data_IF_379718971208
#
_entry.id   IF_379718971208
#
_cell.length_a   1.000
_cell.length_b   1.000
_cell.length_c   1.000
_cell.angle_alpha   90.00
_cell.angle_beta   90.00
_cell.angle_gamma   90.00
#
_symmetry.space_group_name_H-M   'P 1'
#
loop_
_entity.id
_entity.type
_entity.pdbx_description
1 polymer ?
#
# COMPACT_ATOMS: atom_id res chain seq x y z
N UNK A 1 -8.87 -14.29 -7.51
CA UNK A 1 -8.48 -13.30 -8.72
C UNK A 1 -6.69 -13.57 -8.45
N UNK A 2 -6.28 -14.13 -7.07
CA UNK A 2 -4.87 -13.53 -7.08
C UNK A 2 -3.43 -14.70 -7.94
N UNK A 3 -4.42 -15.66 -8.30
CA UNK A 3 -3.34 -16.83 -8.76
C UNK A 3 -3.32 -16.29 -9.99
N UNK A 4 -4.18 -15.34 -11.04
CA UNK A 4 -3.37 -15.10 -12.27
C UNK A 4 -2.01 -14.21 -12.44
N UNK A 5 -1.98 -13.33 -11.11
CA UNK A 5 -1.21 -12.71 -11.79
C UNK A 5 0.32 -12.68 -11.73
N UNK A 6 0.87 -14.32 -11.05
CA UNK A 6 1.94 -15.10 -10.23
C UNK A 6 2.34 -15.50 -11.84
N UNK A 7 1.11 -16.41 -12.92
CA UNK A 7 1.51 -17.15 -14.04
C UNK A 7 1.43 -15.91 -14.98
N UNK A 8 1.19 -14.86 -14.87
CA UNK A 8 1.06 -13.25 -15.88
C UNK A 8 2.65 -13.37 -15.65
N UNK A 9 3.48 -13.02 -14.64
CA UNK A 9 4.79 -12.96 -14.57
C UNK A 9 5.59 -14.01 -14.73
N UNK A 10 5.31 -15.21 -14.54
CA UNK A 10 6.03 -16.39 -15.11
C UNK A 10 5.92 -16.25 -16.70
N UNK A 11 5.12 -16.21 -16.97
CA UNK A 11 5.42 -16.07 -18.77
C UNK A 11 5.69 -14.70 -19.56
N UNK A 12 6.09 -13.76 -18.82
CA UNK A 12 6.81 -12.41 -19.06
C UNK A 12 8.51 -12.65 -18.69
N UNK A 13 8.44 -13.91 -18.06
CA UNK A 13 9.99 -13.71 -17.63
C UNK A 13 10.69 -15.20 -18.01
N UNK A 14 9.83 -16.53 -18.53
CA UNK A 14 10.26 -17.45 -19.26
C UNK A 14 9.36 -17.78 -20.50
N UNK A 15 10.50 -17.39 -21.40
CA UNK A 15 9.94 -17.71 -22.56
C UNK A 15 10.54 -19.00 -23.57
N UNK A 16 10.36 -19.80 -24.22
CA UNK A 16 10.72 -21.22 -25.07
C UNK A 16 12.16 -21.03 -25.19
N UNK A 17 12.72 -20.04 -25.43
CA UNK A 17 14.05 -19.97 -25.73
C UNK A 17 14.87 -19.69 -24.57
N UNK A 18 14.53 -19.68 -23.03
CA UNK A 18 15.32 -19.31 -22.16
C UNK A 18 15.05 -18.33 -21.36
N UNK A 19 15.16 -17.84 -20.09
CA UNK A 19 14.75 -17.06 -19.31
C UNK A 19 15.35 -15.48 -19.61
N UNK A 20 14.57 -14.73 -19.90
CA UNK A 20 14.58 -13.61 -19.89
C UNK A 20 14.35 -12.07 -18.36
N UNK A 21 15.72 -11.75 -17.96
CA UNK A 21 15.43 -10.53 -16.66
C UNK A 21 14.64 -9.59 -17.07
N UNK A 22 14.84 -8.95 -18.15
CA UNK A 22 14.34 -7.58 -18.39
C UNK A 22 13.43 -7.97 -19.59
N UNK A 23 12.15 -7.61 -19.51
CA UNK A 23 11.09 -7.07 -20.73
C UNK A 23 10.76 -6.31 -20.57
N UNK A 24 10.16 -5.95 -22.06
CA UNK A 24 9.31 -4.54 -22.38
C UNK A 24 7.85 -4.79 -22.40
N UNK A 25 6.85 -4.38 -22.25
CA UNK A 25 5.67 -4.47 -21.99
C UNK A 25 4.60 -2.72 -22.38
N UNK A 26 3.54 -2.67 -22.81
CA UNK A 26 2.73 -1.51 -23.01
C UNK A 26 1.89 -1.81 -22.56
N UNK A 27 1.20 -2.29 -21.06
CA UNK A 27 0.11 -2.02 -20.75
C UNK A 27 -0.53 -0.63 -20.41
N UNK A 28 -2.21 -0.62 -21.08
CA UNK A 28 -2.60 0.51 -21.66
C UNK A 28 -2.20 1.42 -22.37
N UNK A 29 -1.29 1.08 -23.48
CA UNK A 29 -0.04 1.73 -24.19
C UNK A 29 0.63 2.77 -23.38
N UNK A 30 1.01 2.46 -22.29
CA UNK A 30 2.19 3.24 -21.48
C UNK A 30 3.19 2.13 -21.38
N UNK A 31 4.56 2.75 -21.99
CA UNK A 31 5.52 1.63 -22.07
C UNK A 31 6.08 1.53 -20.83
N UNK A 32 6.11 0.07 -20.42
CA UNK A 32 6.68 -0.12 -19.37
C UNK A 32 8.07 -1.51 -19.28
N UNK A 33 8.97 -1.17 -18.76
CA UNK A 33 10.41 -1.94 -18.53
C UNK A 33 10.36 -2.78 -16.95
N UNK A 34 9.87 -4.14 -17.21
CA UNK A 34 10.42 -4.79 -15.96
C UNK A 34 11.54 -5.45 -15.87
N UNK A 35 12.13 -5.67 -15.14
CA UNK A 35 13.52 -6.52 -14.84
C UNK A 35 13.92 -6.60 -13.45
N UNK A 36 14.21 -7.96 -13.68
CA UNK A 36 14.48 -9.13 -12.38
C UNK A 36 16.22 -8.98 -12.21
N UNK A 37 16.82 -8.56 -13.32
CA UNK A 37 18.25 -8.61 -13.40
C UNK A 37 19.07 -7.88 -12.42
N UNK A 38 19.72 -8.21 -11.31
CA UNK A 38 20.14 -8.08 -9.75
C UNK A 38 21.01 -6.18 -9.91
N UNK A 39 21.91 -6.43 -11.52
CA UNK A 39 22.31 -5.48 -11.81
C UNK A 39 22.17 -3.98 -12.15
N UNK A 40 20.58 -4.83 -12.75
CA UNK A 40 19.90 -3.18 -13.25
C UNK A 40 19.31 -2.92 -11.58
N UNK A 41 18.52 -3.55 -10.99
CA UNK A 41 17.73 -3.51 -9.37
C UNK A 41 19.55 -2.37 -8.82
N UNK A 42 20.48 -2.84 -8.89
CA UNK A 42 21.37 -2.75 -8.23
C UNK A 42 21.52 -1.04 -8.20
N UNK A 43 21.28 -0.81 -9.99
CA UNK A 43 21.57 0.46 -10.76
C UNK A 43 20.44 1.57 -10.33
N UNK A 44 19.40 0.78 -10.65
CA UNK A 44 17.84 1.92 -10.04
C UNK A 44 18.17 1.98 -8.20
N UNK A 45 18.12 1.02 -7.22
CA UNK A 45 17.99 1.68 -5.97
C UNK A 45 18.99 2.16 -5.48
N UNK A 46 20.29 1.51 -5.86
CA UNK A 46 21.62 2.60 -5.29
C UNK A 46 22.65 2.91 -5.92
N UNK A 47 23.21 2.57 -7.53
CA UNK A 47 24.57 3.32 -7.57
C UNK A 47 24.05 4.40 -8.89
N UNK A 48 23.07 4.62 -9.25
CA UNK A 48 22.59 5.57 -9.88
C UNK A 48 21.13 5.65 -9.73
N UNK A 49 21.35 5.88 -8.40
CA UNK A 49 19.73 6.47 -7.86
C UNK A 49 19.38 7.68 -8.27
N UNK A 50 20.28 8.84 -7.99
CA UNK A 50 19.81 10.24 -8.71
C UNK A 50 19.42 9.87 -10.21
N UNK A 51 19.35 9.24 -10.92
CA UNK A 51 18.85 9.04 -12.25
C UNK A 51 17.40 8.95 -12.62
N UNK A 52 17.06 8.46 -11.36
CA UNK A 52 15.87 7.25 -11.61
C UNK A 52 14.64 8.35 -10.83
N UNK A 53 13.54 8.19 -11.25
CA UNK A 53 12.57 9.67 -9.97
C UNK A 53 11.04 8.30 -10.97
N UNK A 54 10.33 8.90 -10.01
CA UNK A 54 8.57 8.51 -10.11
C UNK A 54 8.09 9.61 -10.97
N UNK A 55 9.08 10.70 -11.54
CA UNK A 55 8.19 11.31 -12.09
C UNK A 55 7.06 12.21 -11.62
N UNK A 56 7.16 13.06 -12.63
CA UNK A 56 5.29 13.99 -12.29
C UNK A 56 4.25 13.09 -12.72
N UNK A 57 3.74 12.99 -13.54
CA UNK A 57 2.70 12.07 -14.07
C UNK A 57 2.41 11.08 -12.49
N UNK A 58 3.58 10.07 -11.74
CA UNK A 58 3.16 9.75 -10.51
C UNK A 58 2.74 10.51 -9.65
N UNK A 59 3.78 11.04 -9.30
CA UNK A 59 3.40 12.80 -8.21
C UNK A 59 1.77 13.32 -8.45
N UNK A 60 1.47 13.37 -9.87
CA UNK A 60 0.08 14.25 -9.77
C UNK A 60 -0.72 12.88 -9.29
N UNK A 61 -0.65 11.89 -9.85
CA UNK A 61 -1.53 11.07 -9.47
C UNK A 61 -1.91 10.38 -7.72
N UNK A 62 -0.79 10.63 -7.49
CA UNK A 62 -0.94 10.05 -5.77
C UNK A 62 -0.76 11.29 -4.58
N UNK A 63 -0.40 12.70 -5.30
CA UNK A 63 -0.25 13.34 -4.11
C UNK A 63 -1.41 13.93 -3.49
N UNK A 64 -2.76 14.23 -4.05
CA UNK A 64 -4.12 13.85 -3.15
C UNK A 64 -4.31 12.70 -2.50
N UNK A 65 -3.94 11.81 -2.14
CA UNK A 65 -3.71 10.80 -1.36
C UNK A 65 -2.60 10.68 -0.10
N UNK A 66 -1.44 11.07 -0.96
CA UNK A 66 -0.09 10.53 0.21
C UNK A 66 0.47 11.97 0.20
N UNK A 67 -0.06 13.22 -0.32
CA UNK A 67 0.80 14.96 -0.10
C UNK A 67 1.77 14.45 -0.46
N UNK A 68 2.76 15.47 -0.17
CA UNK A 68 4.00 15.43 -1.05
C UNK A 68 5.06 15.00 -0.30
N UNK A 69 4.44 13.55 0.03
CA UNK A 69 5.69 12.28 0.48
C UNK A 69 6.36 11.89 0.41
N UNK A 70 7.65 11.07 0.58
CA UNK A 70 8.69 9.95 0.25
C UNK A 70 7.83 9.38 -0.99
N UNK A 71 6.58 8.58 -0.57
CA UNK A 71 6.35 8.56 -1.32
C UNK A 71 6.45 8.67 -2.77
N UNK A 72 6.06 9.90 -3.48
CA UNK A 72 5.21 10.87 -4.51
C UNK A 72 6.70 11.64 -5.36
N UNK A 73 7.31 12.26 -3.90
CA UNK A 73 8.28 12.97 -4.28
C UNK A 73 9.83 12.51 -4.66
N UNK A 74 9.91 13.24 -5.55
CA UNK A 74 11.63 13.27 -5.97
C UNK A 74 12.53 14.15 -5.89
N UNK A 75 14.22 13.72 -6.32
CA UNK A 75 15.35 14.60 -5.74
C UNK A 75 15.35 15.50 -4.20
N UNK A 76 15.05 17.05 -4.13
CA UNK A 76 15.05 17.88 -2.61
C UNK A 76 14.13 17.74 -2.37
N UNK A 77 12.79 17.56 -2.70
CA UNK A 77 11.73 17.19 -2.18
C UNK A 77 11.91 15.82 -0.88
N UNK A 78 12.06 15.55 -1.96
CA UNK A 78 12.11 13.64 -1.32
C UNK A 78 12.90 13.45 -0.28
N UNK A 79 14.56 14.50 -0.73
CA UNK A 79 15.25 14.64 0.85
C UNK A 79 14.79 15.45 1.59
N UNK A 80 13.98 16.47 1.62
CA UNK A 80 13.25 17.14 2.79
C UNK A 80 12.42 16.08 3.42
N UNK A 81 11.57 15.25 2.95
CA UNK A 81 10.40 14.57 3.81
C UNK A 81 11.12 13.58 4.28
N UNK A 82 12.61 12.57 3.53
CA UNK A 82 13.03 11.67 4.08
C UNK A 82 13.66 11.93 5.41
N UNK A 83 14.19 13.23 5.41
CA UNK A 83 14.76 13.92 6.91
C UNK A 83 13.92 14.40 8.11
N UNK A 84 12.71 14.28 7.70
CA UNK A 84 11.59 14.54 8.66
C UNK A 84 11.01 13.75 9.17
N UNK A 85 10.84 12.43 8.91
CA UNK A 85 10.59 11.06 9.11
C UNK A 85 11.88 9.81 9.60
N UNK A 86 13.14 10.03 9.29
CA UNK A 86 13.83 9.74 9.33
C UNK A 86 14.51 9.32 10.89
N UNK A 87 13.70 9.92 12.04
CA UNK A 87 14.38 9.77 13.20
C UNK A 87 13.03 9.15 14.18
N UNK A 88 12.61 8.75 12.92
CA UNK A 88 11.42 7.72 13.81
C UNK A 88 11.86 5.98 13.07
N UNK A 89 12.72 6.00 12.89
CA UNK A 89 13.21 4.49 12.08
C UNK A 89 14.92 4.44 12.76
N UNK A 90 15.12 5.52 13.30
CA UNK A 90 16.88 5.00 14.10
C UNK A 90 16.46 3.69 14.79
N UNK A 91 17.56 2.93 15.11
CA UNK A 91 17.70 1.49 15.76
C UNK A 91 16.84 1.92 17.12
N UNK A 92 16.94 2.63 17.99
CA UNK A 92 16.40 2.42 19.70
C UNK A 92 14.66 2.45 19.41
N UNK A 93 14.10 3.93 18.35
CA UNK A 93 12.65 3.74 17.89
C UNK A 93 12.16 2.34 17.40
N UNK A 94 13.12 1.84 16.89
CA UNK A 94 12.66 0.04 15.90
C UNK A 94 12.82 -0.96 16.61
N UNK A 95 13.25 -0.79 17.80
CA UNK A 95 13.48 -1.93 19.13
C UNK A 95 12.57 -1.39 19.72
N UNK A 96 12.01 -0.29 20.17
CA UNK A 96 10.50 -0.49 20.71
C UNK A 96 9.58 -1.22 20.09
N UNK A 97 9.31 -2.30 20.95
CA UNK A 97 8.24 -3.50 20.74
C UNK A 97 7.00 -3.32 21.42
N UNK A 98 7.36 -2.28 22.57
CA UNK A 98 5.78 -2.66 23.14
C UNK A 98 4.63 -1.90 23.01
N UNK A 99 4.65 -1.26 22.04
CA UNK A 99 3.99 -0.59 20.86
C UNK A 99 3.23 -1.56 20.24
N UNK A 100 3.85 -2.63 19.31
CA UNK A 100 3.19 -3.55 18.72
C UNK A 100 2.62 -4.66 19.37
N UNK A 101 3.59 -5.22 20.69
CA UNK A 101 3.13 -6.12 21.14
C UNK A 101 1.79 -5.92 22.46
N UNK A 102 1.18 -4.44 22.67
CA UNK A 102 0.17 -4.09 22.82
C UNK A 102 -1.25 -4.28 21.79
N UNK A 103 -0.69 -4.02 20.67
CA UNK A 103 -2.04 -4.14 19.73
C UNK A 103 -1.92 -6.18 19.29
N UNK A 104 -1.21 -6.49 19.18
CA UNK A 104 -0.73 -7.85 19.10
C UNK A 104 -1.60 -8.64 20.35
N UNK A 105 -1.48 -8.16 21.34
CA UNK A 105 -2.49 -8.98 22.58
C UNK A 105 -4.04 -8.31 22.42
N UNK A 106 -4.34 -7.26 21.63
CA UNK A 106 -5.86 -6.64 21.25
C UNK A 106 -6.28 -7.42 20.10
N UNK A 107 -5.14 -7.69 19.16
CA UNK A 107 -5.43 -8.64 18.09
C UNK A 107 -5.53 -9.90 18.09
N UNK A 108 -5.11 -10.77 19.38
CA UNK A 108 -5.32 -12.02 19.76
C UNK A 108 -6.70 -12.48 20.42
N UNK A 109 -6.79 -11.14 21.61
CA UNK A 109 -8.47 -11.00 21.70
C UNK A 109 -9.55 -10.99 20.97
N UNK A 110 -9.32 -10.24 19.72
CA UNK A 110 -10.67 -10.30 18.78
C UNK A 110 -10.27 -11.73 17.87
N UNK A 111 -9.20 -12.03 17.77
CA UNK A 111 -9.56 -13.90 17.13
C UNK A 111 -9.71 -14.92 18.02
N UNK A 112 -9.92 -14.50 19.21
CA UNK A 112 -10.32 -15.54 20.09
C UNK A 112 -12.03 -14.84 21.07
N UNK A 113 -12.34 -13.90 20.76
CA UNK A 113 -13.99 -13.32 20.43
C UNK A 113 -14.66 -13.51 19.58
N UNK A 114 -14.05 -13.62 18.26
CA UNK A 114 -15.14 -14.44 17.16
C UNK A 114 -14.48 -15.65 16.87
N UNK A 115 -13.30 -16.22 17.69
CA UNK A 115 -13.75 -17.97 17.36
C UNK A 115 -14.00 -18.70 18.99
N UNK A 116 -14.44 -17.86 19.60
CA UNK A 116 -15.59 -18.49 20.79
C UNK A 116 -16.97 -19.59 20.26
N UNK A 117 -17.00 -19.03 19.03
CA UNK A 117 -18.31 -20.56 18.80
C UNK A 117 -17.61 -21.76 18.55
N UNK A 118 -16.39 -21.56 18.62
CA UNK A 118 -16.17 -22.99 18.54
C UNK A 118 -16.07 -24.02 19.91
N UNK A 119 -17.30 -24.39 19.79
CA UNK A 119 -18.00 -25.44 20.77
C UNK A 119 -17.64 -27.07 19.80
N UNK A 120 -16.64 -27.26 18.73
CA UNK A 120 -17.09 -28.24 18.09
C UNK A 120 -17.69 -28.39 16.86
N UNK A 121 -18.64 -27.47 16.94
CA UNK A 121 -20.05 -27.94 15.90
C UNK A 121 -20.23 -26.53 15.01
N UNK A 122 -19.68 -25.35 14.56
CA UNK A 122 -19.30 -24.64 14.00
C UNK A 122 -17.79 -23.60 14.32
N UNK A 123 -17.05 -23.77 13.89
CA UNK A 123 -16.16 -22.55 13.91
C UNK A 123 -16.44 -21.22 13.16
N UNK A 124 -16.76 -19.97 13.82
CA UNK A 124 -17.03 -19.30 13.16
C UNK A 124 -15.67 -18.47 11.99
N UNK A 125 -16.32 -18.32 10.90
CA UNK A 125 -15.03 -17.90 9.64
C UNK A 125 -14.94 -16.86 10.37
N UNK A 126 -13.63 -16.30 10.41
CA UNK A 126 -12.95 -14.97 10.66
C UNK A 126 -11.97 -14.18 9.19
N UNK A 127 -12.61 -12.94 9.43
CA UNK A 127 -12.10 -12.51 8.04
C UNK A 127 -10.43 -12.09 8.63
N UNK A 128 -9.50 -12.79 8.42
CA UNK A 128 -8.06 -12.49 9.21
C UNK A 128 -7.61 -11.53 8.15
N UNK A 129 -7.76 -10.54 6.95
CA UNK A 129 -7.29 -9.90 6.07
C UNK A 129 -7.81 -8.24 6.51
N UNK A 130 -9.24 -8.57 7.30
CA UNK A 130 -9.87 -7.27 7.77
C UNK A 130 -9.02 -7.09 9.17
N UNK A 131 -8.72 -8.33 9.95
CA UNK A 131 -8.00 -7.94 11.18
C UNK A 131 -6.86 -7.41 11.07
N UNK A 132 -5.59 -8.02 10.15
CA UNK A 132 -4.81 -7.12 9.88
C UNK A 132 -4.52 -5.83 9.57
N UNK A 133 -5.49 -5.81 8.22
CA UNK A 133 -5.55 -4.18 8.48
C UNK A 133 -5.78 -3.31 9.40
N UNK A 134 -6.68 -3.77 10.31
CA UNK A 134 -7.04 -2.78 11.81
C UNK A 134 -6.10 -2.83 12.36
N UNK A 135 -5.49 -4.02 13.07
CA UNK A 135 -3.52 -3.89 13.46
C UNK A 135 -2.79 -2.88 12.65
N UNK A 136 -2.21 -3.20 11.57
CA UNK A 136 -1.58 -2.29 11.20
C UNK A 136 -1.67 -1.23 11.28
N UNK A 137 -3.46 -0.43 10.72
CA UNK A 137 -3.34 0.90 10.78
C UNK A 137 -3.23 1.24 12.53
N UNK A 138 -4.10 0.89 12.89
CA UNK A 138 -3.71 0.66 15.02
C UNK A 138 -2.30 1.09 15.19
N UNK A 139 -1.60 -0.22 14.94
CA UNK A 139 -0.08 -0.16 15.54
C UNK A 139 0.77 0.80 14.59
N UNK A 140 0.74 0.91 13.14
CA UNK A 140 1.25 2.12 12.79
C UNK A 140 0.64 3.98 12.87
N UNK A 141 -0.40 4.04 13.64
CA UNK A 141 -0.83 5.17 14.32
C UNK A 141 -0.10 5.92 15.32
N UNK A 142 -0.15 4.76 16.57
CA UNK A 142 0.21 4.61 17.74
C UNK A 142 1.76 5.02 17.52
N UNK A 143 2.24 4.26 16.85
CA UNK A 143 3.84 4.20 16.92
C UNK A 143 4.37 5.66 16.02
N UNK A 144 3.92 6.26 15.10
CA UNK A 144 3.98 7.44 14.16
C UNK A 144 3.36 8.80 14.68
N UNK A 145 2.33 8.60 15.31
CA UNK A 145 1.36 9.60 15.87
C UNK A 145 1.52 9.63 17.45
N UNK A 146 1.67 8.80 18.19
CA UNK A 146 1.48 8.79 19.63
C UNK A 146 0.07 8.15 19.68
N UNK A 147 -0.49 7.79 18.78
CA UNK A 147 -2.05 7.31 19.28
C UNK A 147 -2.64 6.83 18.66
N UNK A 148 -3.21 5.52 19.10
CA UNK A 148 -4.00 4.32 18.14
C UNK A 148 -5.58 4.91 17.49
N UNK A 149 -5.92 5.05 16.54
CA UNK A 149 -7.60 4.88 15.94
C UNK A 149 -8.47 4.17 16.81
N UNK A 150 -7.70 3.20 17.40
CA UNK A 150 -8.40 1.94 18.12
C UNK A 150 -9.40 0.84 17.06
N UNK A 151 -9.04 0.77 15.83
CA UNK A 151 -10.15 0.20 14.72
C UNK A 151 -10.20 -1.13 14.98
N UNK A 152 -9.10 -1.94 15.93
CA UNK A 152 -8.84 -3.76 16.14
C UNK A 152 -10.44 -3.72 17.07
N UNK A 153 -10.55 -2.35 18.35
CA UNK A 153 -11.65 -2.84 19.16
C UNK A 153 -13.25 -2.48 18.81
N UNK A 154 -12.92 -1.22 17.48
CA UNK A 154 -13.98 -0.44 17.22
C UNK A 154 -14.21 -0.81 15.86
N UNK A 155 -14.75 -1.73 15.11
CA UNK A 155 -14.67 -1.57 13.56
C UNK A 155 -15.54 -0.16 12.73
N UNK A 156 -16.05 0.05 13.59
CA UNK A 156 -16.73 1.89 12.82
C UNK A 156 -16.06 2.39 12.84
N UNK A 157 -14.92 3.08 13.35
CA UNK A 157 -14.27 4.31 13.28
C UNK A 157 -14.26 5.16 11.90
N UNK A 158 -14.57 5.97 12.19
CA UNK A 158 -14.93 6.71 10.77
C UNK A 158 -13.23 7.15 10.44
N UNK A 159 -12.42 6.98 10.90
CA UNK A 159 -10.80 7.37 10.31
C UNK A 159 -10.50 6.08 9.18
N UNK A 160 -10.60 4.78 10.13
CA UNK A 160 -10.44 3.80 9.13
C UNK A 160 -10.90 3.33 7.93
N UNK A 161 -12.85 3.49 8.04
CA UNK A 161 -13.69 3.73 7.28
C UNK A 161 -12.99 4.91 5.89
N UNK A 162 -12.89 5.60 6.37
CA UNK A 162 -12.47 6.91 5.01
C UNK A 162 -11.04 6.52 4.70
N UNK A 163 -10.36 5.90 5.64
CA UNK A 163 -8.73 5.86 4.87
C UNK A 163 -9.00 4.80 3.70
N UNK A 164 -9.70 3.56 4.08
CA UNK A 164 -9.53 1.97 3.40
C UNK A 164 -10.62 3.14 1.82
N UNK A 165 -11.17 3.84 2.06
CA UNK A 165 -12.03 3.87 0.94
C UNK A 165 -11.44 4.80 -0.06
N UNK A 166 -10.59 5.53 0.45
CA UNK A 166 -9.50 6.49 -0.44
C UNK A 166 -8.38 5.82 -0.64
N UNK A 167 -8.18 4.94 -0.20
CA UNK A 167 -7.09 3.70 -0.69
C UNK A 167 -7.54 2.80 -1.95
N UNK A 168 -9.10 2.21 -1.73
CA UNK A 168 -9.70 1.94 -3.14
C UNK A 168 -10.04 2.78 -4.21
N UNK A 169 -10.36 3.86 -3.68
CA UNK A 169 -11.10 4.90 -5.03
C UNK A 169 -9.24 5.39 -5.45
N UNK A 170 -8.36 5.34 -4.61
CA UNK A 170 -6.95 5.64 -5.55
C UNK A 170 -6.69 4.37 -6.09
N UNK A 171 -6.43 3.15 -5.91
CA UNK A 171 -6.35 2.16 -6.53
C UNK A 171 -7.05 1.57 -8.01
N UNK A 172 -8.38 2.48 -7.55
CA UNK A 172 -9.22 2.45 -8.99
C UNK A 172 -8.72 3.76 -10.26
N UNK A 173 -8.43 4.61 -9.81
CA UNK A 173 -7.80 5.91 -10.14
C UNK A 173 -6.71 5.60 -11.22
N UNK A 174 -5.55 4.64 -10.48
CA UNK A 174 -4.34 4.24 -10.86
C UNK A 174 -4.65 3.28 -11.73
N UNK A 175 -5.38 2.70 -11.82
CA UNK A 175 -5.61 1.19 -12.63
C UNK A 175 -6.48 2.00 -13.90
N UNK A 176 -7.06 2.67 -14.01
CA UNK A 176 -7.92 3.33 -14.96
C UNK A 176 -7.20 4.14 -15.65
N UNK A 177 -5.78 4.56 -15.47
CA UNK A 177 -4.99 5.42 -16.15
C UNK A 177 -5.89 6.67 -15.83
N UNK A 178 -4.96 7.83 -15.75
CA UNK A 178 -5.51 8.89 -15.77
C UNK A 178 -6.58 9.47 -16.96
N UNK A 179 -8.09 8.80 -17.23
CA UNK A 179 -9.02 9.89 -18.04
C UNK A 179 -9.14 11.07 -16.72
N UNK A 180 -9.24 12.80 -17.69
CA UNK A 180 -9.45 13.08 -16.54
C UNK A 180 -10.81 13.20 -15.93
N UNK A 181 -10.88 12.50 -14.95
CA UNK A 181 -12.22 12.15 -13.69
C UNK A 181 -12.74 13.22 -13.84
N UNK A 182 -12.54 14.38 -13.31
CA UNK A 182 -13.27 15.35 -12.89
C UNK A 182 -14.23 16.32 -14.15
N UNK A 183 -14.22 15.66 -15.26
CA UNK A 183 -15.73 15.96 -15.93
C UNK A 183 -16.17 15.20 -15.76
N UNK A 184 -16.17 13.90 -15.38
CA UNK A 184 -17.50 12.54 -15.46
C UNK A 184 -18.12 12.54 -14.11
N UNK A 185 -17.11 12.86 -12.80
CA UNK A 185 -18.13 13.22 -11.69
C UNK A 185 -18.86 13.62 -11.29
N UNK A 186 -18.38 14.93 -11.85
CA UNK A 186 -19.74 15.94 -12.23
C UNK A 186 -20.81 16.00 -12.83
N UNK A 187 -20.28 14.86 -13.40
CA UNK A 187 -22.02 14.79 -14.63
C UNK A 187 -22.21 13.59 -13.95
N UNK A 188 -22.32 12.85 -13.24
CA UNK A 188 -22.90 11.67 -12.50
C UNK A 188 -23.67 12.45 -11.04
N UNK A 189 -23.12 13.19 -10.78
CA UNK A 189 -23.66 14.55 -9.28
C UNK A 189 -24.91 15.32 -9.55
N UNK A 190 -24.87 15.31 -10.99
CA UNK A 190 -25.95 16.35 -11.46
C UNK A 190 -27.24 15.52 -12.03
N UNK A 191 -27.33 13.81 -12.13
CA UNK A 191 -27.96 13.46 -12.35
C UNK A 191 -29.01 12.60 -11.04
N UNK A 192 -28.93 13.07 -9.93
CA UNK A 192 -29.49 12.65 -9.13
C UNK A 192 -30.22 13.54 -8.34
N UNK A 193 -30.72 14.42 -8.81
CA UNK A 193 -31.76 15.27 -8.06
C UNK A 193 -33.01 15.12 -9.34
#
# INVERSE_FOLDING_TARGET
MHHKNLEVWNRFFTLPEGHRYTVEAAPAGRRCIFTAEPENIKAILATQFTDYGKGEPFHREWKDFLGDSIFVTDLDQWHASRQLIRPQFIKDRVSDLEVFEEHVQILMEQIDKTGKKWDGSQGGEIDVSDLFFRYTLDAATHFLLGRSVGSLENGDQEFAIAFGEAQRVQNIITRAGYVPFSSAILTLTQIGH
#
